data_IF_706809291955
#
_entry.id   IF_706809291955
#
_cell.length_a   1.000
_cell.length_b   1.000
_cell.length_c   1.000
_cell.angle_alpha   90.00
_cell.angle_beta   90.00
_cell.angle_gamma   90.00
#
_symmetry.space_group_name_H-M   'P 1'
#
loop_
_entity.id
_entity.type
_entity.pdbx_description
1 polymer ?
#
# COMPACT_ATOMS: atom_id res chain seq x y z
N UNK A 1 -25.22 24.01 -6.59
CA UNK A 1 -24.06 23.41 -6.99
C UNK A 1 -23.15 23.84 -5.55
N UNK A 2 -22.88 25.23 -5.91
CA UNK A 2 -22.12 25.57 -4.63
C UNK A 2 -22.21 25.16 -3.36
N UNK A 3 -23.65 25.04 -2.92
CA UNK A 3 -23.93 24.26 -1.19
C UNK A 3 -23.42 23.17 -1.15
N UNK A 4 -23.30 22.49 -1.76
CA UNK A 4 -22.96 20.84 -2.21
C UNK A 4 -21.59 20.61 -1.92
N UNK A 5 -20.33 21.61 -2.24
CA UNK A 5 -19.16 21.52 -2.50
C UNK A 5 -18.70 21.97 -1.35
N UNK A 6 -19.00 23.03 -1.14
CA UNK A 6 -19.12 23.85 0.59
C UNK A 6 -19.29 23.05 1.44
N UNK A 7 -20.18 22.00 1.67
CA UNK A 7 -20.78 21.04 2.29
C UNK A 7 -19.66 20.04 2.60
N UNK A 8 -19.03 19.62 1.38
CA UNK A 8 -17.73 17.98 1.85
C UNK A 8 -16.73 18.94 1.93
N UNK A 9 -16.26 19.70 1.37
CA UNK A 9 -14.93 20.53 1.84
C UNK A 9 -15.15 20.74 3.54
N UNK A 10 -16.11 21.13 3.96
CA UNK A 10 -16.13 21.58 5.48
C UNK A 10 -16.23 19.99 6.00
N UNK A 11 -16.82 19.07 5.99
CA UNK A 11 -16.77 17.93 6.54
C UNK A 11 -15.31 17.28 6.33
N UNK A 12 -14.68 17.63 5.05
CA UNK A 12 -13.42 16.63 5.35
C UNK A 12 -12.13 17.99 5.86
N UNK A 13 -12.19 19.07 6.14
CA UNK A 13 -11.87 19.94 7.07
C UNK A 13 -12.30 19.56 8.81
N UNK A 14 -13.25 19.61 9.33
CA UNK A 14 -13.58 18.60 10.15
C UNK A 14 -12.99 17.80 10.57
N UNK A 15 -13.04 16.00 9.64
CA UNK A 15 -12.30 15.17 10.07
C UNK A 15 -11.06 15.19 9.92
N UNK A 16 -9.88 15.92 9.39
CA UNK A 16 -8.90 15.97 9.20
C UNK A 16 -8.22 16.82 10.90
N UNK A 17 -9.04 17.88 10.98
CA UNK A 17 -9.05 18.31 12.11
C UNK A 17 -9.07 17.68 13.67
N UNK A 18 -10.36 16.79 13.69
CA UNK A 18 -10.57 15.97 14.53
C UNK A 18 -9.28 14.90 14.79
N UNK A 19 -8.93 14.44 13.56
CA UNK A 19 -7.89 13.81 13.60
C UNK A 19 -6.44 13.88 14.01
N UNK A 20 -6.14 14.84 13.66
CA UNK A 20 -4.69 16.09 13.97
C UNK A 20 -5.05 16.24 15.69
N UNK A 21 -6.19 16.58 16.62
CA UNK A 21 -5.93 16.53 17.58
C UNK A 21 -6.30 15.12 18.69
N UNK A 22 -6.58 14.20 18.00
CA UNK A 22 -7.07 13.31 18.98
C UNK A 22 -6.37 11.47 18.62
N UNK A 23 -5.68 12.01 17.42
CA UNK A 23 -5.37 10.58 17.27
C UNK A 23 -3.75 9.91 17.90
N UNK A 24 -3.04 11.08 17.83
CA UNK A 24 -1.58 10.99 18.48
C UNK A 24 -0.17 10.55 17.54
N UNK A 25 -0.98 10.54 16.29
CA UNK A 25 -0.09 10.38 15.16
C UNK A 25 0.37 11.62 14.04
N UNK A 26 1.11 11.95 14.00
CA UNK A 26 1.64 12.44 12.60
C UNK A 26 0.13 11.78 11.37
N UNK A 27 -0.85 13.27 10.89
CA UNK A 27 -1.93 13.04 9.98
C UNK A 27 -1.68 13.28 8.56
N UNK A 28 -1.22 12.87 7.91
CA UNK A 28 -1.24 13.91 6.33
C UNK A 28 -2.83 13.24 5.68
N UNK A 29 -2.71 14.18 4.06
CA UNK A 29 -3.67 14.31 3.22
C UNK A 29 -3.45 13.64 1.94
N UNK A 30 -4.26 13.17 0.97
CA UNK A 30 -4.07 13.05 -0.40
C UNK A 30 -5.72 13.28 -1.12
N UNK A 31 -5.11 13.95 -1.44
CA UNK A 31 -5.93 14.69 -2.45
C UNK A 31 -6.09 14.60 -4.25
N UNK A 32 -7.07 14.57 -4.96
CA UNK A 32 -6.89 15.29 -6.22
C UNK A 32 -6.97 16.34 -7.01
N UNK A 33 -6.38 17.40 -7.71
CA UNK A 33 -6.93 18.13 -8.27
C UNK A 33 -7.82 18.49 -8.54
N UNK A 34 -9.06 19.66 -8.27
CA UNK A 34 -10.13 20.30 -8.72
C UNK A 34 -10.27 20.93 -10.00
N UNK A 35 -11.10 21.17 -10.40
CA UNK A 35 -11.73 21.80 -11.77
C UNK A 35 -10.96 22.69 -12.54
N UNK A 36 -10.56 23.89 -11.18
CA UNK A 36 -10.03 24.71 -11.24
C UNK A 36 -8.63 25.08 -10.25
N UNK A 37 -7.50 25.91 -10.84
CA UNK A 37 -6.56 26.35 -10.23
C UNK A 37 -7.15 26.87 -8.51
N UNK A 38 -7.68 28.19 -8.50
CA UNK A 38 -8.02 28.72 -7.82
C UNK A 38 -9.30 28.05 -6.67
N UNK A 39 -10.12 27.00 -7.03
CA UNK A 39 -10.60 25.78 -6.03
C UNK A 39 -9.18 25.01 -5.33
N UNK A 40 -8.69 24.51 -6.25
CA UNK A 40 -7.24 23.66 -5.52
C UNK A 40 -6.56 24.21 -4.77
N UNK A 41 -6.11 25.50 -4.93
CA UNK A 41 -5.38 26.52 -4.46
C UNK A 41 -5.78 26.84 -2.35
N UNK A 42 -7.62 27.40 -2.89
CA UNK A 42 -8.35 27.16 -1.77
C UNK A 42 -8.39 26.36 -0.77
N UNK A 43 -8.86 25.07 -1.60
CA UNK A 43 -8.67 23.71 -0.67
C UNK A 43 -7.13 23.29 -0.07
N UNK A 44 -6.19 23.48 -0.79
CA UNK A 44 -5.13 23.21 0.03
C UNK A 44 -4.71 23.87 1.44
N UNK A 45 -4.91 25.33 0.91
CA UNK A 45 -4.67 26.03 2.53
C UNK A 45 -5.87 25.82 3.28
N UNK A 46 -6.98 25.36 3.08
CA UNK A 46 -8.07 24.63 4.15
C UNK A 46 -7.55 23.29 4.79
N UNK A 47 -6.44 22.70 4.03
CA UNK A 47 -6.22 21.43 4.46
C UNK A 47 -4.78 21.93 5.32
N UNK A 48 -4.30 22.88 4.90
CA UNK A 48 -2.88 23.22 5.52
C UNK A 48 -3.57 23.77 7.00
N UNK A 49 -4.14 24.49 7.36
CA UNK A 49 -5.13 24.71 8.66
C UNK A 49 -5.27 24.09 9.87
N UNK A 50 -5.60 22.88 9.39
CA UNK A 50 -6.06 21.86 10.20
C UNK A 50 -4.76 21.13 11.05
N UNK A 51 -3.97 21.23 10.48
CA UNK A 51 -2.58 21.23 11.30
C UNK A 51 -2.24 19.76 10.78
N UNK A 52 -2.39 18.92 9.29
CA UNK A 52 -1.86 17.76 9.14
C UNK A 52 -0.34 18.25 8.76
N UNK A 53 0.66 16.78 8.72
CA UNK A 53 2.03 16.77 8.51
C UNK A 53 2.32 16.75 6.97
N UNK A 54 1.68 16.29 5.80
CA UNK A 54 2.37 16.46 4.65
C UNK A 54 0.45 16.61 3.84
N UNK A 55 0.90 16.77 2.66
CA UNK A 55 -0.25 16.60 1.42
C UNK A 55 0.32 16.18 0.35
N UNK A 56 -0.27 15.07 -0.12
CA UNK A 56 -0.15 14.23 -1.42
C UNK A 56 -1.07 14.61 -2.20
N UNK A 57 -0.67 15.36 -3.62
CA UNK A 57 -1.53 15.78 -4.78
C UNK A 57 -1.69 15.23 -5.67
N UNK A 58 -2.63 14.22 -6.18
CA UNK A 58 -2.57 13.02 -7.49
C UNK A 58 -2.96 14.58 -8.13
N UNK A 59 -2.35 14.89 -9.37
CA UNK A 59 -2.03 15.35 -10.64
C UNK A 59 -3.26 15.47 -11.45
N UNK A 60 -4.36 14.93 -11.36
CA UNK A 60 -5.58 14.63 -11.98
C UNK A 60 -6.86 15.36 -11.20
N UNK A 61 -7.74 15.56 -12.31
CA UNK A 61 -9.14 15.94 -11.76
C UNK A 61 -10.19 14.51 -11.21
N UNK A 62 -10.96 14.66 -10.84
CA UNK A 62 -11.44 13.22 -10.40
C UNK A 62 -12.34 12.66 -11.59
N UNK A 63 -12.95 13.78 -12.76
CA UNK A 63 -13.13 12.66 -14.03
C UNK A 63 -12.13 12.29 -15.12
N UNK A 64 -10.62 12.91 -14.98
CA UNK A 64 -10.19 12.52 -15.72
C UNK A 64 -9.36 10.77 -15.59
N UNK A 65 -9.01 10.40 -17.02
CA UNK A 65 -8.89 9.39 -16.93
C UNK A 65 -7.32 9.15 -17.12
N UNK A 66 -6.64 7.79 -16.48
CA UNK A 66 -5.25 7.57 -16.01
C UNK A 66 -4.60 7.47 -17.01
N UNK A 67 -4.87 7.52 -18.20
CA UNK A 67 -4.43 7.41 -19.55
C UNK A 67 -4.38 8.81 -19.91
N UNK A 68 -4.77 10.13 -19.26
CA UNK A 68 -4.83 11.74 -19.92
C UNK A 68 -3.45 12.11 -18.98
N UNK A 69 -2.45 12.53 -19.76
CA UNK A 69 -1.31 13.06 -18.44
C UNK A 69 -1.56 13.78 -17.24
N UNK A 70 -0.99 13.66 -16.61
CA UNK A 70 -0.79 14.36 -14.96
C UNK A 70 -0.69 15.80 -15.46
N UNK A 71 -0.84 16.76 -14.48
CA UNK A 71 -0.97 18.11 -14.82
C UNK A 71 0.07 18.63 -13.11
N UNK A 72 1.48 18.52 -13.86
CA UNK A 72 2.39 18.77 -12.89
C UNK A 72 2.61 20.29 -12.75
N UNK A 73 2.28 21.12 -13.53
CA UNK A 73 2.44 22.57 -13.66
C UNK A 73 2.09 22.98 -12.39
N UNK A 74 0.85 22.44 -12.00
CA UNK A 74 0.13 23.13 -11.07
C UNK A 74 0.32 22.89 -9.33
N UNK A 75 1.72 22.14 -9.22
CA UNK A 75 2.11 21.50 -8.30
C UNK A 75 3.36 23.12 -7.29
N UNK A 76 3.84 23.57 -8.53
CA UNK A 76 4.83 25.01 -8.23
C UNK A 76 3.56 25.89 -7.62
N UNK A 77 2.25 26.09 -7.92
CA UNK A 77 1.69 26.82 -7.19
C UNK A 77 1.27 26.58 -5.98
N UNK A 78 1.12 24.92 -5.85
CA UNK A 78 0.29 24.62 -4.64
C UNK A 78 1.61 24.72 -3.38
N UNK A 79 3.04 24.64 -4.04
CA UNK A 79 4.11 25.01 -3.35
C UNK A 79 4.19 26.03 -2.52
N UNK A 80 3.86 26.94 -3.40
CA UNK A 80 3.85 28.45 -3.05
C UNK A 80 2.23 29.22 -2.37
N UNK A 81 1.15 28.74 -2.46
CA UNK A 81 0.30 28.56 -1.57
C UNK A 81 0.47 27.77 0.38
N UNK A 82 0.93 26.74 -0.03
CA UNK A 82 1.28 26.29 1.03
C UNK A 82 2.54 26.37 1.86
N UNK A 83 2.98 26.71 3.03
CA UNK A 83 3.69 27.23 3.76
C UNK A 83 4.82 26.29 5.08
N UNK A 84 4.09 25.79 5.38
CA UNK A 84 4.26 25.31 6.52
C UNK A 84 4.39 23.60 6.38
N UNK A 85 4.08 23.25 5.64
CA UNK A 85 4.05 21.60 5.46
C UNK A 85 4.61 20.67 3.59
N UNK A 86 5.25 19.82 3.91
CA UNK A 86 5.47 19.24 2.39
C UNK A 86 4.44 18.49 1.57
N UNK A 87 4.87 19.11 0.51
CA UNK A 87 3.85 18.64 -0.65
C UNK A 87 4.57 17.38 -1.27
N UNK A 88 3.37 16.23 -2.04
CA UNK A 88 4.42 15.15 -2.20
C UNK A 88 3.43 15.17 -3.80
N UNK A 89 3.98 14.95 -4.75
CA UNK A 89 3.65 14.82 -6.28
C UNK A 89 2.87 13.50 -6.25
N UNK A 90 1.68 13.00 -6.88
CA UNK A 90 1.33 12.15 -7.24
C UNK A 90 0.83 12.12 -8.83
N UNK A 91 1.64 10.75 -9.44
CA UNK A 91 0.89 10.99 -11.12
C UNK A 91 1.98 10.96 -11.79
N UNK A 92 2.15 10.12 -12.76
CA UNK A 92 2.89 9.67 -13.88
C UNK A 92 4.16 10.15 -13.63
N UNK A 93 4.53 9.57 -12.48
CA UNK A 93 6.20 8.84 -11.78
C UNK A 93 6.29 7.53 -12.03
N UNK A 94 6.84 7.20 -12.97
CA UNK A 94 7.21 5.75 -13.14
C UNK A 94 8.50 4.83 -13.12
N UNK A 95 9.60 5.82 -12.55
CA UNK A 95 10.29 5.41 -12.26
C UNK A 95 11.33 6.26 -11.06
N UNK A 96 12.98 6.22 -10.87
CA UNK A 96 13.66 6.45 -9.82
C UNK A 96 13.92 7.74 -10.50
N UNK A 97 14.64 8.28 -11.56
CA UNK A 97 15.08 9.39 -12.58
C UNK A 97 13.75 10.05 -12.74
N UNK A 98 12.67 10.02 -12.88
CA UNK A 98 11.46 10.53 -12.80
C UNK A 98 11.08 11.53 -11.47
N UNK A 99 11.79 11.33 -10.39
CA UNK A 99 11.55 12.01 -9.16
C UNK A 99 12.52 13.17 -9.34
N UNK A 100 14.00 13.92 -9.71
CA UNK A 100 14.18 14.39 -10.09
C UNK A 100 13.89 15.30 -11.13
N UNK A 101 13.24 14.88 -12.05
CA UNK A 101 12.35 15.96 -13.27
C UNK A 101 11.18 16.68 -12.65
N UNK A 102 10.48 16.05 -11.44
CA UNK A 102 9.15 16.32 -10.80
C UNK A 102 9.80 17.19 -9.84
N UNK A 103 10.24 17.06 -9.41
CA UNK A 103 11.46 17.93 -8.40
C UNK A 103 12.08 19.01 -8.61
N UNK A 104 12.52 19.21 -10.00
CA UNK A 104 12.93 20.04 -11.07
C UNK A 104 11.79 21.35 -11.35
N UNK A 105 10.88 20.98 -11.45
CA UNK A 105 9.92 21.13 -12.66
C UNK A 105 9.00 22.29 -11.46
N UNK A 106 8.82 21.55 -9.82
CA UNK A 106 7.66 21.98 -8.93
C UNK A 106 8.44 22.45 -7.52
N UNK A 107 9.13 22.10 -7.54
CA UNK A 107 10.20 22.16 -6.09
C UNK A 107 9.36 21.39 -4.84
N UNK A 108 8.18 20.47 -5.06
CA UNK A 108 7.95 19.32 -4.09
C UNK A 108 9.16 18.84 -3.58
N UNK A 109 8.60 18.37 -2.44
CA UNK A 109 9.76 17.81 -1.33
C UNK A 109 9.82 16.18 -1.93
N UNK A 110 8.75 15.96 -2.04
CA UNK A 110 9.29 14.46 -2.14
C UNK A 110 7.79 14.12 -3.83
N UNK A 111 8.17 12.48 -3.61
CA UNK A 111 7.11 12.21 -5.11
C UNK A 111 6.20 10.72 -4.38
N UNK A 112 5.12 10.49 -4.99
CA UNK A 112 4.71 9.05 -4.58
C UNK A 112 4.64 8.56 -5.64
N UNK A 113 4.52 7.37 -6.05
CA UNK A 113 4.85 6.17 -7.29
C UNK A 113 3.58 5.52 -6.64
N UNK A 114 2.69 5.26 -7.43
CA UNK A 114 1.74 4.21 -7.32
C UNK A 114 1.64 3.06 -8.70
N UNK A 115 1.46 3.52 -9.68
CA UNK A 115 1.40 2.31 -10.71
C UNK A 115 2.53 1.62 -11.23
N UNK A 116 3.74 2.33 -11.29
CA UNK A 116 5.17 2.18 -11.80
C UNK A 116 5.82 1.60 -10.30
N UNK A 117 4.72 1.41 -9.18
CA UNK A 117 5.51 0.23 -7.95
C UNK A 117 4.76 -1.09 -8.33
N UNK A 118 3.29 -0.64 -8.33
CA UNK A 118 2.72 -1.90 -8.57
C UNK A 118 2.97 -3.02 -10.03
N UNK A 119 3.59 -1.97 -10.83
CA UNK A 119 3.90 -3.17 -12.16
C UNK A 119 5.30 -3.38 -12.08
N UNK A 120 6.09 -2.83 -11.24
CA UNK A 120 7.29 -3.23 -10.52
C UNK A 120 7.96 -2.47 -9.83
N UNK A 121 7.77 -3.40 -8.10
CA UNK A 121 8.02 -2.50 -7.06
C UNK A 121 9.62 -2.37 -6.75
N UNK A 122 10.38 -2.70 -7.58
CA UNK A 122 12.06 -2.17 -7.77
C UNK A 122 12.10 -0.74 -8.40
N UNK A 123 11.07 -0.04 -8.73
CA UNK A 123 10.65 0.98 -9.26
C UNK A 123 11.35 1.76 -8.21
N UNK A 124 11.89 2.13 -6.95
CA UNK A 124 12.50 2.87 -6.32
C UNK A 124 13.69 2.12 -5.52
N UNK A 125 14.74 1.80 -6.95
CA UNK A 125 15.99 1.88 -6.77
C UNK A 125 16.72 2.62 -7.93
N UNK A 126 17.84 3.35 -7.25
CA UNK A 126 18.64 4.14 -7.81
C UNK A 126 19.58 3.27 -9.07
N UNK A 127 19.71 2.02 -8.76
CA UNK A 127 20.70 1.25 -9.98
C UNK A 127 19.42 0.60 -11.12
N UNK A 128 18.31 1.09 -11.20
CA UNK A 128 17.53 0.81 -12.27
C UNK A 128 16.59 -0.53 -11.67
N UNK A 129 15.29 -1.08 -12.55
CA UNK A 129 14.83 -2.13 -12.27
C UNK A 129 15.59 -2.85 -12.01
N UNK A 130 15.09 -3.53 -11.22
CA UNK A 130 15.46 -6.02 -10.91
C UNK A 130 14.50 -6.36 -12.06
N UNK A 131 15.03 -7.93 -12.35
CA UNK A 131 14.33 -8.32 -13.62
C UNK A 131 13.02 -9.13 -12.98
N UNK A 132 12.31 -9.06 -13.67
CA UNK A 132 10.89 -9.52 -13.07
C UNK A 132 10.68 -10.79 -12.15
N UNK A 133 11.44 -11.76 -12.57
CA UNK A 133 11.70 -12.66 -11.82
C UNK A 133 12.24 -13.27 -10.50
N UNK A 134 13.02 -11.91 -10.66
CA UNK A 134 13.41 -11.84 -9.00
C UNK A 134 12.61 -10.86 -7.84
N UNK A 135 11.86 -10.03 -8.58
CA UNK A 135 10.93 -9.12 -7.95
C UNK A 135 10.16 -10.32 -7.49
N UNK A 136 9.24 -11.05 -8.45
CA UNK A 136 8.20 -12.05 -8.18
C UNK A 136 9.05 -12.81 -7.09
N UNK A 137 10.07 -13.86 -6.92
CA UNK A 137 10.24 -13.97 -6.01
C UNK A 137 10.41 -14.12 -4.50
N UNK A 138 10.88 -12.27 -4.79
CA UNK A 138 10.65 -12.11 -3.54
C UNK A 138 9.54 -11.60 -2.61
N UNK A 139 8.68 -11.46 -3.47
CA UNK A 139 7.33 -10.90 -3.62
C UNK A 139 6.62 -12.00 -2.81
N UNK A 140 6.97 -13.17 -3.83
CA UNK A 140 6.18 -14.53 -3.51
C UNK A 140 6.59 -15.32 -1.85
N UNK A 141 7.91 -15.11 -1.75
CA UNK A 141 8.63 -15.03 -0.17
C UNK A 141 7.97 -14.48 0.51
N UNK A 142 7.74 -13.34 0.58
CA UNK A 142 7.41 -12.17 1.60
C UNK A 142 5.79 -12.80 1.87
N UNK A 143 5.12 -13.06 0.85
CA UNK A 143 3.65 -13.30 1.37
C UNK A 143 3.94 -14.74 1.95
N UNK A 144 4.55 -15.70 1.87
CA UNK A 144 4.40 -16.90 2.48
C UNK A 144 5.31 -16.59 4.17
N UNK A 145 5.64 -15.37 3.90
CA UNK A 145 6.31 -15.20 5.54
C UNK A 145 5.07 -14.17 6.25
N UNK A 146 4.13 -13.62 5.41
CA UNK A 146 3.19 -12.94 6.02
C UNK A 146 1.71 -13.46 5.86
N UNK A 147 1.59 -15.26 6.13
CA UNK A 147 0.62 -15.46 5.37
C UNK A 147 -0.50 -14.68 4.53
N UNK A 148 0.07 -14.07 3.83
CA UNK A 148 -0.50 -13.48 3.06
C UNK A 148 -1.53 -14.59 2.13
N UNK A 149 -2.95 -13.84 1.72
CA UNK A 149 -4.43 -14.70 1.26
C UNK A 149 -3.59 -14.82 -0.14
N UNK A 150 -3.70 -16.17 -0.54
CA UNK A 150 -3.92 -16.68 -1.89
C UNK A 150 -4.20 -15.72 -3.59
N UNK A 151 -5.22 -15.15 -2.85
CA UNK A 151 -5.88 -14.29 -3.62
C UNK A 151 -5.31 -12.68 -4.38
N UNK A 152 -4.99 -12.21 -2.57
CA UNK A 152 -4.58 -11.02 -2.87
C UNK A 152 -3.22 -11.39 -3.84
N UNK A 153 -2.37 -12.21 -3.29
CA UNK A 153 -0.81 -12.68 -4.05
C UNK A 153 -1.25 -12.72 -5.45
N UNK A 154 -2.45 -13.67 -6.27
CA UNK A 154 -2.27 -13.95 -7.09
C UNK A 154 -2.29 -12.44 -7.83
N UNK A 155 -3.52 -11.48 -7.30
CA UNK A 155 -3.89 -10.32 -7.89
C UNK A 155 -2.60 -9.17 -7.96
N UNK A 156 -1.82 -9.40 -7.28
CA UNK A 156 -0.57 -8.39 -7.33
C UNK A 156 0.41 -8.59 -8.11
N UNK A 157 0.64 -10.32 -8.34
CA UNK A 157 1.41 -10.98 -9.51
C UNK A 157 0.78 -10.54 -10.63
N UNK A 158 -0.43 -10.83 -10.62
CA UNK A 158 -1.18 -10.71 -12.52
C UNK A 158 -0.98 -9.24 -12.63
N UNK A 159 -1.30 -8.09 -11.86
CA UNK A 159 -0.92 -6.75 -11.73
C UNK A 159 0.24 -6.54 -12.46
N UNK A 160 1.38 -7.02 -11.56
CA UNK A 160 2.88 -7.37 -11.99
C UNK A 160 2.78 -7.33 -13.79
N UNK A 161 2.41 -8.12 -14.73
CA UNK A 161 2.49 -8.94 -15.63
C UNK A 161 1.39 -7.71 -16.56
N UNK A 162 0.91 -7.11 -16.41
CA UNK A 162 -0.27 -6.16 -17.04
C UNK A 162 0.76 -5.60 -18.49
N UNK A 163 1.67 -5.43 -18.56
CA UNK A 163 2.39 -4.92 -19.91
C UNK A 163 2.56 -5.99 -20.71
N UNK A 164 1.89 -5.47 -22.04
CA UNK A 164 1.62 -6.62 -23.48
C UNK A 164 2.72 -7.50 -23.55
N UNK A 165 4.22 -7.00 -23.30
CA UNK A 165 5.23 -8.42 -23.34
C UNK A 165 5.00 -9.25 -22.27
N UNK A 166 4.57 -9.08 -21.56
CA UNK A 166 4.58 -10.07 -20.01
C UNK A 166 3.31 -11.20 -20.03
N UNK A 167 2.37 -10.36 -20.79
CA UNK A 167 0.80 -11.36 -20.43
C UNK A 167 0.75 -12.55 -21.32
N UNK A 168 1.58 -12.36 -22.30
CA UNK A 168 2.30 -13.78 -23.04
C UNK A 168 3.11 -14.98 -22.56
N UNK A 169 3.33 -14.40 -21.20
CA UNK A 169 4.43 -15.51 -20.56
C UNK A 169 3.60 -16.71 -20.26
N UNK A 170 4.52 -17.74 -20.28
CA UNK A 170 3.52 -19.34 -19.87
C UNK A 170 3.20 -19.26 -18.13
N UNK A 171 3.90 -18.08 -17.80
CA UNK A 171 3.57 -17.98 -15.77
C UNK A 171 2.11 -17.62 -15.98
N UNK A 172 2.21 -16.42 -16.94
CA UNK A 172 0.43 -15.37 -16.45
C UNK A 172 -0.31 -16.45 -16.84
N UNK A 173 -0.62 -17.38 -17.49
CA UNK A 173 -1.47 -18.15 -17.77
C UNK A 173 -1.62 -19.26 -16.44
N UNK A 174 -0.77 -19.63 -16.06
CA UNK A 174 -0.63 -20.77 -14.99
C UNK A 174 -0.96 -20.07 -13.48
N UNK A 175 -0.36 -18.66 -13.64
CA UNK A 175 -0.70 -17.91 -11.99
C UNK A 175 -2.21 -17.61 -12.60
N UNK A 176 -3.23 -17.10 -13.51
CA UNK A 176 -4.22 -17.12 -13.81
C UNK A 176 -5.27 -17.71 -13.46
N UNK A 177 -4.91 -19.63 -13.48
CA UNK A 177 -5.51 -20.24 -12.85
C UNK A 177 -5.59 -21.21 -11.64
N UNK A 178 -3.64 -20.77 -11.08
CA UNK A 178 -3.64 -21.11 -9.40
C UNK A 178 -4.58 -21.05 -8.42
N UNK A 179 -4.89 -21.61 -7.34
CA UNK A 179 -6.00 -21.81 -6.22
C UNK A 179 -5.71 -21.54 -5.36
N UNK A 180 -4.26 -21.85 -4.97
CA UNK A 180 -3.32 -21.90 -3.66
C UNK A 180 -2.39 -21.10 -3.69
N UNK A 181 -1.45 -20.85 -2.45
CA UNK A 181 -0.34 -20.15 -2.54
C UNK A 181 1.02 -21.10 -2.75
N UNK A 182 0.49 -22.61 -2.94
CA UNK A 182 1.51 -23.29 -3.14
C UNK A 182 1.25 -23.63 -4.69
N UNK A 183 -0.06 -23.62 -5.35
CA UNK A 183 0.29 -23.36 -6.61
C UNK A 183 1.33 -22.50 -7.49
N UNK A 184 1.28 -21.31 -6.46
CA UNK A 184 1.85 -19.82 -7.17
C UNK A 184 3.45 -19.93 -6.65
N UNK A 185 3.72 -20.42 -5.26
CA UNK A 185 5.29 -20.76 -4.93
C UNK A 185 5.78 -21.89 -6.31
N UNK A 186 5.11 -23.03 -5.98
CA UNK A 186 5.43 -23.99 -7.45
C UNK A 186 6.17 -23.17 -9.03
N UNK A 187 5.07 -22.43 -9.44
CA UNK A 187 5.15 -21.85 -10.67
C UNK A 187 6.69 -21.47 -10.67
N UNK A 188 7.04 -20.39 -9.79
CA UNK A 188 8.32 -20.08 -9.53
C UNK A 188 9.81 -20.76 -8.98
N UNK A 189 8.97 -22.24 -8.54
CA UNK A 189 10.17 -22.79 -8.11
C UNK A 189 10.43 -22.63 -7.00
N UNK A 190 9.52 -22.33 -5.90
CA UNK A 190 9.56 -21.80 -4.17
C UNK A 190 8.72 -22.92 -3.44
N UNK A 191 8.45 -23.79 -4.15
CA UNK A 191 7.67 -25.04 -3.42
C UNK A 191 8.51 -25.37 -2.14
N UNK A 192 9.97 -25.96 -2.23
CA UNK A 192 10.67 -26.05 -0.65
C UNK A 192 10.36 -24.71 0.37
N UNK A 193 10.53 -23.58 -0.08
CA UNK A 193 10.99 -22.64 0.61
C UNK A 193 9.61 -22.40 1.56
N UNK A 194 8.48 -22.68 0.60
CA UNK A 194 6.78 -22.97 1.46
C UNK A 194 7.04 -24.00 3.05
N UNK A 195 7.33 -24.91 1.34
CA UNK A 195 7.19 -26.59 2.88
C UNK A 195 8.30 -26.25 4.41
N UNK A 196 9.40 -25.56 4.34
CA UNK A 196 10.40 -24.59 5.33
C UNK A 196 9.79 -23.88 6.01
N UNK A 197 8.66 -22.90 5.56
CA UNK A 197 8.66 -21.97 6.40
C UNK A 197 7.14 -22.33 7.10
N UNK A 198 6.59 -22.84 6.41
CA UNK A 198 5.42 -23.67 7.27
C UNK A 198 5.62 -24.88 8.61
N UNK A 199 6.48 -25.34 7.85
CA UNK A 199 7.47 -26.36 9.42
C UNK A 199 7.45 -25.52 10.41
N UNK A 200 8.35 -24.28 9.89
CA UNK A 200 8.67 -23.13 11.11
C UNK A 200 8.06 -22.66 11.93
N UNK A 201 6.72 -22.10 11.13
CA UNK A 201 5.43 -21.57 11.77
C UNK A 201 4.95 -23.00 12.79
N UNK A 202 4.55 -23.87 12.45
CA UNK A 202 3.79 -25.05 13.08
C UNK A 202 5.10 -25.46 14.24
N UNK A 203 6.37 -25.15 14.29
CA UNK A 203 6.99 -25.31 15.74
C UNK A 203 7.07 -24.22 16.58
N UNK A 204 7.16 -22.73 15.83
CA UNK A 204 6.86 -21.88 16.90
C UNK A 204 5.38 -21.68 17.67
N UNK A 205 4.35 -22.29 16.62
CA UNK A 205 2.96 -22.55 17.44
C UNK A 205 3.08 -23.67 18.64
N UNK A 206 3.12 -24.57 18.15
CA UNK A 206 3.56 -25.68 19.51
C UNK A 206 4.29 -25.12 20.21
N UNK A 207 5.43 -24.19 20.46
CA UNK A 207 6.28 -23.71 21.33
C UNK A 207 5.58 -22.92 22.49
N UNK A 208 4.54 -21.95 21.23
CA UNK A 208 4.37 -20.86 22.14
C UNK A 208 2.44 -21.30 22.62
N UNK A 209 2.02 -22.48 22.55
CA UNK A 209 0.97 -22.71 23.83
C UNK A 209 1.48 -23.96 24.12
N UNK A 210 1.44 -23.37 25.77
CA UNK A 210 1.62 -24.36 26.52
C UNK A 210 0.72 -25.98 26.56
N UNK A 211 1.23 -26.89 26.47
CA UNK A 211 0.68 -28.51 26.80
C UNK A 211 -0.29 -28.16 27.90
N UNK A 212 -1.35 -27.82 28.19
CA UNK A 212 -2.69 -28.26 29.50
C UNK A 212 -2.57 -29.54 28.90
N UNK A 213 -1.81 -30.57 29.61
CA UNK A 213 -2.56 -31.98 29.66
C UNK A 213 -4.17 -31.96 31.05
N UNK A 214 -5.27 -31.75 30.40
CA UNK A 214 -6.13 -32.05 30.94
C UNK A 214 -7.10 -33.55 30.22
N UNK A 215 -6.69 -34.42 30.77
CA UNK A 215 -7.50 -35.58 30.56
C UNK A 215 -8.88 -35.36 30.45
N UNK A 216 -9.52 -36.08 29.41
CA UNK A 216 -10.58 -36.18 29.32
C UNK A 216 -12.08 -36.50 30.82
N UNK A 217 -12.54 -35.40 30.98
CA UNK A 217 -13.78 -35.49 31.94
C UNK A 217 -15.06 -36.57 31.34
N UNK A 218 -14.82 -37.23 31.58
CA UNK A 218 -16.19 -38.69 31.69
C UNK A 218 -16.94 -37.57 31.41
N UNK A 219 -18.37 -37.94 30.61
CA UNK A 219 -20.17 -36.79 30.41
C UNK A 219 -20.80 -37.93 30.40
N UNK A 220 -20.97 -38.82 31.71
CA UNK A 220 -22.89 -39.24 31.41
C UNK A 220 -23.41 -38.69 31.64
N UNK A 221 -24.43 -38.53 30.70
CA UNK A 221 -25.84 -38.21 30.05
C UNK A 221 -25.56 -36.51 28.95
N UNK A 222 -25.69 -36.69 27.81
CA UNK A 222 -26.50 -36.51 26.91
C UNK A 222 -27.01 -35.16 27.42
N UNK A 223 -26.83 -34.48 25.68
CA UNK A 223 -27.28 -32.93 25.03
C UNK A 223 -26.56 -31.73 25.49
N UNK A 224 -25.61 -31.12 24.61
CA UNK A 224 -25.34 -29.58 24.77
C UNK A 224 -25.76 -29.14 23.54
N UNK A 225 -26.61 -28.13 23.52
CA UNK A 225 -27.37 -27.06 22.15
C UNK A 225 -25.83 -26.20 22.91
N UNK A 226 -26.16 -24.87 22.06
CA UNK A 226 -25.68 -23.89 22.35
C UNK A 226 -24.38 -23.06 22.18
N UNK A 227 -23.96 -22.68 20.40
CA UNK A 227 -23.33 -21.35 20.14
C UNK A 227 -22.49 -21.00 20.79
N UNK A 228 -21.45 -20.28 19.50
CA UNK A 228 -20.71 -19.54 19.19
C UNK A 228 -21.08 -18.09 19.90
N UNK A 229 -20.58 -17.21 20.61
CA UNK A 229 -19.68 -16.60 20.24
C UNK A 229 -18.33 -16.03 20.45
N UNK A 230 -16.91 -15.45 20.07
CA UNK A 230 -16.17 -14.57 20.34
C UNK A 230 -14.88 -14.51 20.37
N UNK A 231 -14.21 -13.40 19.46
CA UNK A 231 -13.41 -12.41 19.72
C UNK A 231 -12.00 -12.64 19.63
N UNK A 232 -10.89 -13.68 18.77
CA UNK A 232 -9.77 -13.74 19.10
C UNK A 232 -8.89 -12.68 18.88
N UNK A 233 -8.17 -11.93 20.28
CA UNK A 233 -7.50 -10.97 20.37
C UNK A 233 -5.95 -11.08 19.73
N UNK A 234 -5.67 -10.59 18.47
CA UNK A 234 -4.22 -10.63 17.67
C UNK A 234 -3.42 -9.70 18.42
N UNK A 235 -2.38 -10.16 19.17
CA UNK A 235 -1.56 -9.39 19.67
C UNK A 235 -0.41 -8.78 19.18
N UNK A 236 -0.69 -8.11 18.17
CA UNK A 236 0.99 -7.15 17.31
C UNK A 236 2.25 -7.41 18.08
N UNK A 237 2.93 -8.92 17.35
CA UNK A 237 4.37 -8.96 17.86
C UNK A 237 5.06 -8.11 16.76
N UNK A 238 6.15 -7.03 17.08
CA UNK A 238 6.95 -6.16 16.23
C UNK A 238 8.45 -7.48 16.19
N UNK A 239 8.56 -7.74 14.91
CA UNK A 239 9.38 -8.76 14.02
C UNK A 239 10.79 -7.89 14.16
N UNK A 240 11.63 -7.15 14.67
CA UNK A 240 12.96 -6.51 14.22
C UNK A 240 13.62 -7.60 13.09
N UNK A 241 13.42 -7.28 12.06
CA UNK A 241 13.92 -8.29 10.99
C UNK A 241 14.74 -7.08 9.55
N UNK A 242 15.82 -7.07 9.81
CA UNK A 242 16.78 -5.65 8.59
C UNK A 242 15.71 -5.00 7.88
N UNK A 243 15.46 -4.19 8.14
CA UNK A 243 15.31 -2.68 6.99
C UNK A 243 16.80 -2.62 6.45
N UNK A 244 16.67 -3.50 5.12
CA UNK A 244 17.94 -3.46 4.07
C UNK A 244 16.75 -2.96 2.56
N UNK A 245 15.69 -1.92 2.82
CA UNK A 245 15.23 -1.39 1.30
C UNK A 245 14.96 -0.05 2.28
N UNK A 246 15.82 1.14 1.36
CA UNK A 246 15.13 1.99 0.86
C UNK A 246 15.44 3.02 2.33
N UNK A 247 16.71 3.90 2.47
CA UNK A 247 16.51 5.25 2.73
C UNK A 247 16.98 6.55 2.28
N UNK A 248 15.86 6.65 1.20
CA UNK A 248 15.62 8.14 0.34
C UNK A 248 14.96 8.67 1.11
N UNK A 249 14.74 9.79 1.44
CA UNK A 249 13.76 10.37 2.23
C UNK A 249 12.77 11.34 0.94
N UNK A 250 13.02 11.04 -0.06
CA UNK A 250 12.18 11.93 -1.29
C UNK A 250 11.26 10.92 -1.19
N UNK A 251 11.38 9.90 -1.39
CA UNK A 251 9.95 9.33 -1.68
C UNK A 251 9.20 8.45 -0.80
N UNK A 252 7.53 8.21 -1.10
CA UNK A 252 6.56 8.11 -0.13
C UNK A 252 5.92 7.30 -1.18
N UNK A 253 5.15 5.93 0.13
CA UNK A 253 4.95 4.70 -0.55
C UNK A 253 3.38 5.66 -0.49
N UNK A 254 2.07 5.03 -1.62
CA UNK A 254 0.97 4.99 -1.85
C UNK A 254 -0.35 4.49 -1.17
#
# INVERSE_FOLDING_TARGET
MYFHFASLTVMAIQILTNLVQNCGKPVTCKIRILETKDKTLELVKMIESTGVRALAVHCRTKDMRSSERAQWEILSDIVEAVRTIPIIANGDVWCFDDIDKVKKLTNVSSVMIARGAQTNPSVFRMEGFLRYEEVVSAYLKKCVDTDNPYQNAKYTLLEMYTESKHTKAPEYKLMSQAKSLRELCSIFGLGSYLDEQQAVQCTRVKTAIPATTSTPPQNENGNCGITNPGGCKCRRMESEGEQVLYRSPHVVFA
#
